data_IF_873572951446
#
_entry.id   IF_873572951446
#
_cell.length_a   1.000
_cell.length_b   1.000
_cell.length_c   1.000
_cell.angle_alpha   90.00
_cell.angle_beta   90.00
_cell.angle_gamma   90.00
#
_symmetry.space_group_name_H-M   'P 1'
#
loop_
_entity.id
_entity.type
_entity.pdbx_description
1 polymer ?
#
# COMPACT_ATOMS: atom_id res chain seq x y z
N UNK A 1 8.81 -23.57 3.77
CA UNK A 1 9.72 -22.28 4.09
C UNK A 1 9.92 -22.25 2.31
N UNK A 2 10.00 -21.12 1.75
CA UNK A 2 10.56 -20.92 0.76
C UNK A 2 11.59 -20.99 0.44
N UNK A 3 12.58 -21.75 -1.22
CA UNK A 3 13.75 -21.46 -0.80
C UNK A 3 14.33 -20.16 -1.02
N UNK A 4 13.55 -19.18 -1.81
CA UNK A 4 13.85 -17.82 -1.97
C UNK A 4 13.92 -17.08 -0.83
N UNK A 5 12.72 -17.13 0.17
CA UNK A 5 12.78 -16.72 1.14
C UNK A 5 14.05 -16.84 2.51
N UNK A 6 14.32 -18.00 2.22
CA UNK A 6 15.61 -18.65 2.94
C UNK A 6 17.18 -17.98 2.17
N UNK A 7 16.88 -17.60 1.16
CA UNK A 7 17.87 -16.99 0.45
C UNK A 7 18.02 -15.64 0.58
N UNK A 8 16.99 -14.72 0.75
CA UNK A 8 16.72 -13.44 1.05
C UNK A 8 16.78 -13.42 2.39
N UNK A 9 17.22 -14.45 3.42
CA UNK A 9 17.08 -14.07 4.72
C UNK A 9 18.91 -14.33 5.17
N UNK A 10 19.32 -15.54 3.90
CA UNK A 10 20.76 -15.43 4.37
C UNK A 10 21.55 -14.21 3.78
N UNK A 11 20.92 -13.31 2.87
CA UNK A 11 21.54 -12.12 2.60
C UNK A 11 21.63 -11.35 3.49
N UNK A 12 20.78 -11.40 4.72
CA UNK A 12 20.81 -9.88 6.06
C UNK A 12 22.02 -10.36 6.39
N UNK A 13 22.37 -12.16 6.80
CA UNK A 13 23.36 -11.63 7.84
C UNK A 13 24.91 -11.77 6.57
N UNK A 14 24.80 -11.75 5.39
CA UNK A 14 26.01 -11.61 4.17
C UNK A 14 26.37 -10.34 3.85
N UNK A 15 25.86 -9.03 4.70
CA UNK A 15 26.12 -7.39 3.88
C UNK A 15 25.49 -7.71 2.91
N UNK A 16 24.21 -7.98 2.24
CA UNK A 16 23.77 -8.14 0.77
C UNK A 16 24.36 -8.59 -0.04
N UNK A 17 24.99 -9.77 0.52
CA UNK A 17 25.40 -10.67 -0.79
C UNK A 17 24.01 -11.46 -1.49
N UNK A 18 24.37 -10.99 -2.71
CA UNK A 18 23.10 -11.50 -3.86
C UNK A 18 23.39 -13.12 -4.31
N UNK A 19 24.28 -13.65 -4.24
CA UNK A 19 25.26 -14.58 -5.16
C UNK A 19 24.21 -15.47 -4.77
N UNK A 20 23.58 -16.17 -3.78
CA UNK A 20 22.96 -17.37 -3.86
C UNK A 20 21.33 -17.20 -4.04
N UNK A 21 21.31 -15.72 -4.20
CA UNK A 21 19.41 -15.36 -5.10
C UNK A 21 19.75 -15.12 -6.58
N UNK A 22 20.86 -14.52 -6.81
CA UNK A 22 21.81 -14.57 -8.65
C UNK A 22 21.06 -16.16 -8.43
N UNK A 23 22.22 -16.87 -8.36
CA UNK A 23 22.01 -18.40 -8.19
C UNK A 23 20.84 -19.05 -8.56
N UNK A 24 19.81 -19.12 -7.92
CA UNK A 24 18.80 -19.59 -7.60
C UNK A 24 17.69 -18.71 -9.08
N UNK A 25 17.48 -17.92 -9.30
CA UNK A 25 17.28 -17.09 -10.41
C UNK A 25 18.20 -17.21 -11.91
N UNK A 26 19.04 -17.12 -12.14
CA UNK A 26 19.81 -17.48 -13.15
C UNK A 26 20.39 -18.58 -13.44
N UNK A 27 20.84 -19.19 -12.89
CA UNK A 27 21.00 -20.87 -13.35
C UNK A 27 20.28 -21.62 -12.65
N UNK A 28 19.22 -21.72 -11.72
CA UNK A 28 18.73 -22.60 -11.27
C UNK A 28 17.05 -22.39 -11.99
N UNK A 29 17.14 -21.02 -12.39
CA UNK A 29 15.70 -20.68 -13.22
C UNK A 29 14.63 -20.55 -12.29
N UNK A 30 14.17 -20.26 -11.02
CA UNK A 30 13.41 -19.85 -10.38
C UNK A 30 12.86 -18.57 -10.74
N UNK A 31 11.93 -18.29 -11.01
CA UNK A 31 11.19 -16.81 -11.41
C UNK A 31 9.63 -16.38 -10.61
N UNK A 32 9.88 -15.28 -9.90
CA UNK A 32 8.47 -14.66 -9.25
C UNK A 32 7.38 -14.15 -9.90
N UNK A 33 8.01 -14.45 -11.23
CA UNK A 33 6.84 -14.24 -12.50
C UNK A 33 6.06 -15.73 -12.16
N UNK A 34 6.69 -17.06 -11.58
CA UNK A 34 5.70 -18.16 -11.97
C UNK A 34 4.81 -18.04 -10.25
N UNK A 35 3.22 -18.30 -10.80
CA UNK A 35 2.41 -18.42 -9.52
C UNK A 35 2.75 -19.13 -8.19
N UNK A 36 3.67 -20.33 -8.67
CA UNK A 36 3.93 -21.58 -7.69
C UNK A 36 5.00 -21.26 -6.52
N UNK A 37 5.44 -19.39 -6.92
CA UNK A 37 6.81 -18.92 -6.13
C UNK A 37 5.99 -17.91 -5.38
N UNK A 38 4.58 -17.05 -5.99
CA UNK A 38 4.19 -15.97 -5.75
C UNK A 38 2.82 -16.67 -4.61
N UNK A 39 2.42 -17.95 -3.96
CA UNK A 39 1.91 -18.22 -3.22
C UNK A 39 2.42 -18.84 -2.61
N UNK A 40 3.52 -18.27 -1.21
CA UNK A 40 3.91 -18.96 0.14
C UNK A 40 2.69 -19.00 0.67
N UNK A 41 1.81 -20.59 0.92
CA UNK A 41 0.99 -21.31 1.81
C UNK A 41 1.47 -21.04 3.26
N UNK A 42 1.11 -19.98 3.89
CA UNK A 42 1.83 -19.55 5.43
C UNK A 42 0.72 -21.11 5.94
N UNK A 43 1.06 -22.05 7.20
CA UNK A 43 0.53 -22.25 7.91
C UNK A 43 -0.04 -21.59 8.99
N UNK A 44 -1.18 -21.07 8.94
CA UNK A 44 -1.67 -20.22 10.21
C UNK A 44 -1.47 -20.30 11.38
N UNK A 45 -0.95 -21.32 11.82
CA UNK A 45 -0.28 -21.52 12.57
C UNK A 45 1.06 -20.63 13.25
N UNK A 46 1.90 -20.78 12.11
CA UNK A 46 2.96 -19.78 12.20
C UNK A 46 2.85 -18.16 12.57
N UNK A 47 1.45 -18.12 11.85
CA UNK A 47 1.01 -16.38 11.80
C UNK A 47 1.10 -15.86 13.22
N UNK A 48 -0.10 -17.10 14.40
CA UNK A 48 0.06 -16.64 15.37
C UNK A 48 0.97 -16.71 16.34
N UNK A 49 1.93 -17.34 16.14
CA UNK A 49 3.12 -17.25 16.94
C UNK A 49 4.34 -15.82 16.86
N UNK A 50 3.92 -15.06 15.24
CA UNK A 50 4.48 -13.71 14.92
C UNK A 50 3.65 -12.72 15.48
N UNK A 51 2.36 -12.92 15.59
CA UNK A 51 1.25 -12.33 16.24
C UNK A 51 1.56 -11.20 17.59
N UNK A 52 2.47 -11.27 17.95
CA UNK A 52 2.87 -10.74 19.39
C UNK A 52 3.52 -9.36 18.98
N UNK A 53 4.44 -9.69 17.87
CA UNK A 53 4.94 -8.80 17.25
C UNK A 53 4.42 -7.61 15.75
N UNK A 54 3.13 -8.46 15.59
CA UNK A 54 2.57 -7.50 14.43
C UNK A 54 1.00 -7.40 14.15
N UNK A 55 0.62 -6.07 15.46
CA UNK A 55 -0.79 -6.11 15.49
C UNK A 55 -1.81 -6.14 13.97
N UNK A 56 -1.11 -6.39 13.42
CA UNK A 56 -2.16 -6.56 12.00
C UNK A 56 -2.97 -7.91 12.06
N UNK A 57 -2.66 -8.94 12.30
CA UNK A 57 -2.65 -10.18 12.39
C UNK A 57 -4.03 -10.46 13.41
N UNK A 58 -4.05 -9.64 14.06
CA UNK A 58 -5.59 -9.97 15.21
C UNK A 58 -6.54 -9.46 14.53
N UNK A 59 -7.03 -8.60 13.36
CA UNK A 59 -8.27 -8.24 12.82
C UNK A 59 -8.38 -9.31 11.62
N UNK A 60 -7.66 -9.96 11.25
CA UNK A 60 -7.68 -10.80 10.08
C UNK A 60 -7.44 -12.60 10.83
N UNK A 61 -8.11 -13.01 11.64
CA UNK A 61 -7.82 -14.33 12.22
C UNK A 61 -9.39 -14.73 11.42
N UNK A 62 -10.07 -14.47 10.58
CA UNK A 62 -11.05 -14.70 10.32
C UNK A 62 -11.14 -14.95 8.62
N UNK A 63 -10.05 -14.33 7.84
CA UNK A 63 -9.95 -14.41 6.45
C UNK A 63 -8.55 -15.12 6.11
N UNK A 64 -8.82 -16.43 5.21
CA UNK A 64 -7.50 -16.77 4.63
C UNK A 64 -7.11 -15.56 3.44
N UNK A 65 -7.86 -15.31 3.10
CA UNK A 65 -7.35 -14.38 1.30
C UNK A 65 -6.60 -13.29 1.73
N UNK A 66 -6.38 -12.85 2.65
CA UNK A 66 -4.97 -11.44 2.99
C UNK A 66 -3.70 -12.79 3.27
N UNK A 67 -3.91 -13.95 3.37
CA UNK A 67 -2.56 -14.55 3.04
C UNK A 67 -1.99 -15.20 1.83
N UNK A 68 -2.69 -14.90 1.43
CA UNK A 68 -2.23 -15.61 -0.81
C UNK A 68 -1.07 -14.24 -0.85
N UNK A 69 -0.12 -14.19 -0.60
CA UNK A 69 0.74 -13.77 -0.81
C UNK A 69 1.90 -13.34 -1.00
N UNK A 70 2.20 -12.63 -1.30
CA UNK A 70 3.52 -12.08 -1.81
C UNK A 70 4.83 -12.67 -0.72
N UNK A 71 6.03 -13.01 -1.59
CA UNK A 71 7.05 -13.44 -1.07
C UNK A 71 7.57 -11.99 -0.06
N UNK A 72 7.07 -10.82 -0.51
CA UNK A 72 7.51 -10.12 -0.38
C UNK A 72 6.89 -9.15 0.91
N UNK A 73 5.85 -9.70 1.58
CA UNK A 73 4.94 -9.78 2.73
C UNK A 73 5.79 -10.65 3.68
N UNK A 74 6.02 -11.78 3.34
CA UNK A 74 6.45 -12.81 4.24
C UNK A 74 7.89 -12.12 4.72
N UNK A 75 8.84 -11.86 3.90
CA UNK A 75 10.12 -11.36 3.87
C UNK A 75 9.76 -10.16 5.04
N UNK A 76 9.43 -9.27 4.67
CA UNK A 76 9.15 -8.25 5.58
C UNK A 76 8.69 -8.44 6.89
N UNK A 77 7.67 -9.03 7.11
CA UNK A 77 7.09 -9.13 8.23
C UNK A 77 8.29 -10.45 9.26
N UNK A 78 8.53 -11.17 8.42
CA UNK A 78 9.37 -12.86 9.22
C UNK A 78 10.95 -12.80 9.03
N UNK A 79 11.59 -11.66 8.64
CA UNK A 79 12.93 -11.11 8.89
C UNK A 79 13.25 -10.97 9.90
N UNK A 80 14.42 -11.48 10.61
CA UNK A 80 15.16 -10.79 11.77
C UNK A 80 15.17 -9.11 11.98
N UNK A 81 15.89 -8.67 10.27
CA UNK A 81 16.47 -7.33 10.11
C UNK A 81 16.26 -7.14 8.67
N UNK A 82 14.75 -6.74 8.53
CA UNK A 82 14.22 -6.42 6.93
C UNK A 82 15.00 -5.43 6.58
N UNK A 83 14.86 -5.62 5.11
CA UNK A 83 15.93 -4.33 4.77
C UNK A 83 15.66 -3.75 2.99
N UNK A 84 15.37 -2.79 3.10
CA UNK A 84 15.11 -2.33 1.69
C UNK A 84 15.88 -2.36 0.37
N UNK A 85 17.15 -2.88 0.61
CA UNK A 85 17.82 -3.55 -0.63
C UNK A 85 17.68 -4.71 -0.90
N UNK A 86 17.35 -5.92 -0.37
CA UNK A 86 16.79 -7.35 -0.61
C UNK A 86 15.46 -6.63 -1.04
N UNK A 87 14.63 -5.85 -0.36
CA UNK A 87 13.16 -5.84 -0.80
C UNK A 87 12.98 -5.20 -2.69
N UNK A 88 13.81 -4.33 -2.06
CA UNK A 88 13.77 -3.96 -3.48
C UNK A 88 14.63 -4.63 -4.78
N UNK A 89 16.12 -5.64 -4.31
CA UNK A 89 16.05 -7.18 -5.31
C UNK A 89 15.31 -7.49 -5.90
N UNK A 90 14.42 -8.13 -4.59
CA UNK A 90 13.37 -8.93 -4.94
C UNK A 90 12.17 -8.75 -5.59
N UNK A 91 11.85 -6.95 -5.43
CA UNK A 91 10.79 -6.80 -6.72
C UNK A 91 11.58 -6.17 -8.08
N UNK A 92 12.35 -5.76 -8.23
CA UNK A 92 13.64 -5.90 -9.28
C UNK A 92 12.88 -7.53 -10.76
N UNK A 93 13.06 -8.30 -9.53
CA UNK A 93 12.90 -9.85 -10.09
C UNK A 93 11.84 -10.29 -10.26
N UNK A 94 10.64 -9.36 -9.88
CA UNK A 94 9.31 -9.15 -10.25
C UNK A 94 7.99 -10.06 -8.99
N UNK A 95 8.61 -9.54 -7.94
CA UNK A 95 7.71 -9.51 -6.63
C UNK A 95 6.97 -8.31 -6.78
N UNK A 96 5.67 -8.21 -6.01
CA UNK A 96 4.78 -7.52 -6.81
C UNK A 96 4.27 -7.31 -4.81
N UNK A 97 4.14 -5.86 -4.87
CA UNK A 97 3.56 -5.82 -3.46
C UNK A 97 1.68 -5.17 -3.37
N UNK A 98 1.57 -5.28 -5.00
CA UNK A 98 0.21 -5.19 -5.33
C UNK A 98 -0.59 -6.22 -4.66
N UNK A 99 -1.23 -6.91 -3.67
CA UNK A 99 -2.00 -7.98 -3.48
C UNK A 99 -3.12 -7.51 -2.45
N UNK A 100 -4.31 -7.55 -3.48
CA UNK A 100 -5.18 -7.07 -2.58
C UNK A 100 -5.84 -8.15 -1.92
N UNK A 101 -6.81 -7.84 -0.96
CA UNK A 101 -7.65 -8.98 -0.23
C UNK A 101 -8.97 -8.58 -0.99
N UNK A 102 -9.61 -9.77 -1.43
CA UNK A 102 -10.75 -10.07 -1.84
C UNK A 102 -12.07 -9.65 -1.16
N UNK A 103 -11.91 -9.61 0.07
CA UNK A 103 -12.59 -10.08 1.22
C UNK A 103 -13.30 -8.47 2.08
N UNK A 104 -11.97 -8.09 1.86
CA UNK A 104 -11.87 -6.07 2.68
C UNK A 104 -11.47 -5.38 1.76
N UNK A 105 -12.62 -5.07 0.89
CA UNK A 105 -12.49 -3.54 0.04
C UNK A 105 -11.12 -3.55 -0.59
N UNK A 106 -10.04 -4.52 -1.38
CA UNK A 106 -9.65 -4.52 -1.34
C UNK A 106 -8.05 -3.67 -1.44
N UNK A 107 -8.08 -4.23 -0.14
CA UNK A 107 -7.06 -3.38 0.77
C UNK A 107 -5.79 -4.34 0.65
N UNK A 108 -4.46 -3.86 0.98
CA UNK A 108 -3.68 -4.32 0.68
C UNK A 108 -2.92 -4.38 1.98
N UNK A 109 -1.99 -5.02 3.13
CA UNK A 109 -0.78 -5.09 3.77
C UNK A 109 -0.83 -3.46 4.25
N UNK A 110 -0.53 -3.04 3.30
CA UNK A 110 0.44 -1.70 3.61
C UNK A 110 -0.90 -0.85 3.79
N UNK A 111 -2.07 -0.81 3.15
CA UNK A 111 -3.09 -0.14 4.03
C UNK A 111 -3.52 0.07 5.78
N UNK A 112 -3.25 -1.44 5.88
CA UNK A 112 -3.45 -1.83 7.26
C UNK A 112 -2.18 -1.39 7.94
N UNK A 113 -1.32 -0.94 7.54
CA UNK A 113 0.12 -0.42 8.32
C UNK A 113 0.30 1.07 7.92
N UNK A 114 -0.72 1.41 7.68
CA UNK A 114 -1.04 3.03 7.16
C UNK A 114 -2.43 3.67 8.35
N UNK A 115 -2.88 2.74 8.57
CA UNK A 115 -4.02 2.91 9.34
C UNK A 115 -3.80 2.76 10.98
N UNK A 116 -2.74 1.69 11.21
CA UNK A 116 -2.39 1.03 12.67
C UNK A 116 -0.93 2.14 12.94
N UNK A 117 -0.58 2.81 12.52
CA UNK A 117 0.59 3.91 12.74
C UNK A 117 1.98 3.03 12.45
N UNK A 118 2.16 1.73 11.96
CA UNK A 118 3.33 1.53 11.27
C UNK A 118 4.39 1.71 10.55
N UNK A 119 4.49 3.02 11.01
CA UNK A 119 5.31 3.73 9.92
C UNK A 119 7.06 3.45 9.75
N UNK A 120 7.45 1.93 10.27
CA UNK A 120 8.44 1.67 10.03
C UNK A 120 8.67 0.52 8.93
N UNK A 121 7.18 -0.01 9.26
CA UNK A 121 7.01 -1.57 7.77
C UNK A 121 6.54 -0.47 6.12
N UNK A 122 6.03 0.64 6.70
CA UNK A 122 5.60 1.60 5.21
C UNK A 122 7.24 2.15 4.92
N UNK A 123 7.80 2.91 5.61
CA UNK A 123 8.87 3.36 4.74
C UNK A 123 9.52 2.13 4.31
N UNK A 124 10.01 1.01 5.06
CA UNK A 124 10.49 -0.08 4.60
C UNK A 124 10.62 -0.28 2.87
N UNK A 125 8.98 -0.55 2.89
CA UNK A 125 8.52 -0.98 1.78
C UNK A 125 8.33 -0.19 0.46
N UNK A 126 8.11 1.26 1.35
CA UNK A 126 7.85 2.75 0.35
C UNK A 126 9.56 2.51 -0.42
N UNK A 127 10.45 2.58 0.02
CA UNK A 127 11.99 2.50 0.13
C UNK A 127 12.08 1.46 -0.43
N UNK A 128 11.88 0.14 -0.30
CA UNK A 128 12.12 -0.81 -1.58
C UNK A 128 11.43 -1.36 -2.92
N UNK A 129 10.48 0.02 -3.10
CA UNK A 129 9.66 0.25 -4.65
C UNK A 129 8.25 -0.10 -4.32
N UNK A 130 7.53 -0.28 -3.63
CA UNK A 130 6.50 0.01 -3.27
C UNK A 130 5.79 1.19 -3.59
N UNK A 131 4.62 1.19 -4.18
CA UNK A 131 3.49 2.51 -4.73
C UNK A 131 3.55 3.05 -3.86
N UNK A 132 3.92 4.63 -3.21
CA UNK A 132 3.12 5.10 -1.98
C UNK A 132 2.05 5.39 -2.21
N UNK A 133 1.31 5.89 -3.14
CA UNK A 133 0.24 6.52 -3.88
C UNK A 133 -0.52 4.92 -4.38
N UNK A 134 -0.40 3.83 -3.24
CA UNK A 134 -0.96 2.37 -3.85
C UNK A 134 -2.52 2.82 -3.39
N UNK A 135 -3.48 2.24 -3.68
CA UNK A 135 -4.90 2.35 -4.33
C UNK A 135 -5.21 0.95 -3.73
N UNK A 136 -6.51 0.99 -2.60
CA UNK A 136 -7.55 -0.42 -2.53
C UNK A 136 -7.52 -0.61 -4.28
N UNK A 137 -8.36 -1.91 -4.43
CA UNK A 137 -8.41 -2.80 -5.43
C UNK A 137 -9.91 -2.62 -5.04
N UNK A 138 -10.93 -2.04 -5.01
CA UNK A 138 -12.62 -2.47 -5.05
C UNK A 138 -13.04 -3.16 -5.83
N UNK A 139 -14.05 -3.71 -5.44
CA UNK A 139 -14.55 -4.51 -6.77
C UNK A 139 -15.07 -3.22 -7.96
N UNK A 140 -15.08 -3.72 -9.05
CA UNK A 140 -15.43 -2.41 -10.35
C UNK A 140 -16.93 -1.69 -10.21
N UNK A 141 -17.80 -1.86 -9.06
CA UNK A 141 -19.03 -1.34 -8.51
C UNK A 141 -18.76 -0.52 -7.65
N UNK A 142 -17.68 -1.04 -7.13
CA UNK A 142 -17.29 -0.14 -5.33
C UNK A 142 -16.16 1.45 -5.65
N UNK A 143 -16.86 2.60 -5.12
CA UNK A 143 -17.19 3.95 -5.58
C UNK A 143 -15.94 4.07 -5.09
N UNK A 144 -15.07 3.83 -4.03
CA UNK A 144 -13.32 4.34 -3.83
C UNK A 144 -12.73 3.55 -3.43
N UNK A 145 -11.30 4.18 -4.32
CA UNK A 145 -10.13 3.79 -4.52
C UNK A 145 -9.38 4.71 -3.58
N UNK A 146 -9.15 4.38 -2.18
CA UNK A 146 -8.39 5.01 -1.20
C UNK A 146 -7.10 4.41 -1.08
N UNK A 147 -6.06 5.52 -1.18
CA UNK A 147 -4.76 5.46 -1.14
C UNK A 147 -4.00 4.87 0.53
N UNK A 148 -3.17 4.79 0.71
CA UNK A 148 -2.38 4.97 1.83
C UNK A 148 -2.29 5.85 2.56
N UNK A 149 -2.31 7.13 2.12
CA UNK A 149 -2.68 8.37 2.65
C UNK A 149 -3.81 8.45 3.36
N UNK A 150 -5.47 8.10 2.53
CA UNK A 150 -6.61 7.86 3.29
C UNK A 150 -6.89 7.23 4.30
N UNK A 151 -5.91 6.07 4.79
CA UNK A 151 -6.17 5.18 5.70
C UNK A 151 -4.98 5.68 6.96
N UNK A 152 -4.34 6.60 6.42
CA UNK A 152 -3.68 7.29 7.07
C UNK A 152 -3.99 8.78 8.18
N UNK A 153 -4.94 9.38 7.28
CA UNK A 153 -5.52 10.78 7.58
C UNK A 153 -7.42 9.79 8.59
N UNK A 154 -7.20 8.79 8.41
CA UNK A 154 -8.92 7.97 8.68
C UNK A 154 -8.62 8.14 10.62
N UNK A 155 -7.25 7.64 11.13
CA UNK A 155 -7.43 8.37 12.52
C UNK A 155 -6.46 9.55 12.89
N UNK A 156 -6.52 9.85 14.15
CA UNK A 156 -5.79 11.25 14.51
C UNK A 156 -4.54 11.13 15.12
N UNK A 157 -4.33 9.76 15.29
CA UNK A 157 -3.04 9.82 16.04
C UNK A 157 -1.92 8.93 15.04
N UNK A 158 -2.34 8.71 13.91
CA UNK A 158 -1.10 8.50 12.84
C UNK A 158 -0.89 9.73 12.15
N UNK A 159 -0.21 10.54 12.65
CA UNK A 159 0.29 11.60 11.98
C UNK A 159 2.00 11.40 11.43
N UNK A 160 2.28 10.41 12.47
CA UNK A 160 3.65 10.13 11.67
C UNK A 160 3.68 9.19 10.33
N UNK A 161 2.62 8.33 9.86
CA UNK A 161 2.78 7.93 8.82
C UNK A 161 1.86 8.95 8.04
N UNK A 162 0.98 9.41 8.14
CA UNK A 162 0.69 10.81 7.24
C UNK A 162 2.09 11.66 7.17
N UNK A 163 3.04 12.28 8.11
CA UNK A 163 4.18 13.00 7.78
C UNK A 163 5.23 12.51 6.60
N UNK A 164 5.16 10.74 6.84
CA UNK A 164 6.18 9.87 6.26
C UNK A 164 5.90 9.86 4.90
N UNK A 165 4.20 9.78 4.61
CA UNK A 165 3.70 9.34 3.11
C UNK A 165 4.22 10.73 2.43
N UNK A 166 3.30 11.89 3.18
CA UNK A 166 4.10 13.18 2.60
C UNK A 166 5.44 13.58 2.59
N UNK A 167 6.29 12.89 2.96
CA UNK A 167 7.55 13.02 2.56
C UNK A 167 8.01 12.02 1.72
N UNK A 168 7.30 11.60 1.76
CA UNK A 168 7.83 9.95 0.40
C UNK A 168 7.08 10.32 -0.99
N UNK A 169 6.71 11.39 -1.07
CA UNK A 169 5.82 12.04 -2.13
C UNK A 169 4.30 11.76 -2.29
N UNK A 170 3.31 11.14 -1.41
CA UNK A 170 2.02 10.67 -1.94
C UNK A 170 1.42 11.80 -2.25
N UNK A 171 0.39 11.69 -3.36
CA UNK A 171 -0.47 12.36 -3.77
C UNK A 171 -1.51 12.97 -2.30
N UNK A 172 -1.00 14.50 -2.09
CA UNK A 172 -1.98 14.93 -0.79
C UNK A 172 -3.66 15.29 -1.85
N UNK A 173 -3.51 15.41 -2.77
CA UNK A 173 -4.54 15.87 -3.60
C UNK A 173 -5.57 15.32 -3.75
N UNK A 174 -4.77 13.58 -3.91
CA UNK A 174 -6.17 12.23 -4.78
C UNK A 174 -7.52 12.63 -4.44
N UNK A 175 -8.32 12.18 -5.40
CA UNK A 175 -9.33 12.68 -4.87
C UNK A 175 -10.21 11.36 -5.37
N UNK A 176 -11.12 10.87 -4.33
CA UNK A 176 -12.08 9.81 -4.51
C UNK A 176 -13.38 10.27 -4.10
N UNK A 177 -14.56 10.54 -4.28
CA UNK A 177 -14.78 12.07 -4.71
C UNK A 177 -14.60 13.05 -3.31
N UNK A 178 -13.80 12.58 -2.10
CA UNK A 178 -13.03 13.19 -0.78
C UNK A 178 -12.18 13.22 -0.97
N UNK A 179 -11.05 14.10 -0.47
CA UNK A 179 -9.91 14.31 -0.84
C UNK A 179 -8.94 13.79 0.77
N UNK A 180 -7.81 13.53 0.95
CA UNK A 180 -6.98 13.38 2.27
C UNK A 180 -7.27 14.31 3.32
N UNK A 181 -7.60 15.31 2.70
CA UNK A 181 -7.86 16.63 3.81
C UNK A 181 -9.68 16.32 4.17
N UNK A 182 -10.60 16.16 3.43
CA UNK A 182 -12.02 16.12 3.66
C UNK A 182 -11.92 15.10 4.66
N UNK A 183 -11.08 14.04 4.69
CA UNK A 183 -11.30 12.86 5.62
C UNK A 183 -10.73 12.63 7.03
N UNK A 184 -9.32 13.54 6.88
CA UNK A 184 -8.35 13.98 7.77
C UNK A 184 -9.24 13.88 9.66
N UNK A 185 -8.69 13.55 10.07
CA UNK A 185 -9.16 12.95 11.74
C UNK A 185 -7.73 13.97 12.32
N UNK A 186 -8.28 14.94 13.15
CA UNK A 186 -6.97 14.96 14.02
C UNK A 186 -6.51 16.77 13.86
N UNK A 187 -6.12 17.43 14.33
CA UNK A 187 -5.24 18.89 14.28
C UNK A 187 -4.01 18.19 13.66
N UNK A 188 -3.47 17.30 13.66
CA UNK A 188 -1.77 17.38 13.31
C UNK A 188 -2.40 17.00 12.06
N UNK A 189 -3.03 15.84 11.52
CA UNK A 189 -3.01 15.64 10.38
C UNK A 189 -3.63 16.54 9.21
N UNK A 190 -4.45 17.27 9.72
CA UNK A 190 -4.78 18.39 8.81
C UNK A 190 -4.09 19.82 9.02
N UNK A 191 -3.34 19.65 9.53
CA UNK A 191 -2.14 20.55 10.11
C UNK A 191 -1.23 19.91 8.70
N UNK A 192 -0.35 18.99 8.28
CA UNK A 192 0.29 18.43 7.83
C UNK A 192 0.07 18.30 6.21
N UNK A 193 -1.80 17.71 6.20
CA UNK A 193 -2.01 17.87 4.82
C UNK A 193 -1.95 19.04 4.60
N UNK A 194 -2.16 20.36 5.23
CA UNK A 194 -2.27 21.63 4.96
C UNK A 194 -1.02 22.71 4.30
N UNK A 195 0.26 21.98 5.05
CA UNK A 195 1.36 22.51 4.76
C UNK A 195 2.10 21.87 3.61
N UNK A 196 1.66 20.91 3.28
CA UNK A 196 1.92 20.13 2.15
C UNK A 196 1.10 20.71 1.30
N UNK A 197 0.82 21.55 0.91
CA UNK A 197 -0.71 22.05 -0.25
C UNK A 197 -1.84 21.18 -0.48
N UNK A 198 -1.63 20.70 0.31
CA UNK A 198 -3.61 19.84 0.36
C UNK A 198 -4.59 21.04 0.49
N UNK A 199 -5.81 20.18 -0.70
CA UNK A 199 -6.77 21.06 -1.06
C UNK A 199 -8.36 20.32 -0.38
N UNK A 200 -8.90 20.39 -0.33
CA UNK A 200 -10.67 20.01 0.04
C UNK A 200 -11.22 19.64 -1.21
N UNK A 201 -11.64 18.86 -1.49
CA UNK A 201 -12.48 18.38 -2.38
C UNK A 201 -13.12 19.62 -3.72
N UNK A 202 -14.16 20.24 -2.86
CA UNK A 202 -14.47 21.20 -3.11
C UNK A 202 -13.76 22.64 -3.62
N UNK A 203 -12.35 22.96 -3.22
CA UNK A 203 -11.68 23.28 -3.44
C UNK A 203 -11.00 23.36 -4.60
N UNK A 204 -10.70 21.63 -5.01
CA UNK A 204 -10.07 21.40 -6.52
C UNK A 204 -10.95 21.46 -7.35
N UNK A 205 -12.26 21.26 -6.83
CA UNK A 205 -13.61 21.60 -8.24
C UNK A 205 -13.42 22.76 -8.27
N UNK A 206 -13.41 24.11 -7.61
CA UNK A 206 -13.53 25.19 -8.12
C UNK A 206 -12.01 25.59 -8.84
N UNK A 207 -11.22 24.92 -8.23
CA UNK A 207 -9.78 25.55 -9.37
C UNK A 207 -9.79 24.42 -10.73
N UNK A 208 -9.92 23.42 -10.92
CA UNK A 208 -9.98 22.83 -12.15
C UNK A 208 -11.45 22.72 -13.23
N UNK A 209 -12.78 23.40 -12.19
CA UNK A 209 -13.80 23.57 -12.78
C UNK A 209 -14.23 22.69 -13.41
N UNK A 210 -14.32 21.26 -12.05
CA UNK A 210 -14.87 20.23 -12.35
C UNK A 210 -15.72 20.16 -10.83
N UNK A 211 -16.68 19.58 -11.24
CA UNK A 211 -17.78 19.78 -10.12
C UNK A 211 -18.63 18.60 -9.62
N UNK A 212 -18.64 17.81 -8.58
CA UNK A 212 -19.80 16.60 -8.36
C UNK A 212 -21.13 17.23 -8.53
N UNK A 213 -21.57 16.31 -9.08
CA UNK A 213 -22.79 16.28 -8.99
C UNK A 213 -23.87 15.08 -8.78
N UNK A 214 -24.69 15.01 -7.85
CA UNK A 214 -25.23 14.04 -6.72
C UNK A 214 -26.35 13.59 -7.79
N UNK A 215 -27.21 14.65 -8.66
CA UNK A 215 -28.50 14.05 -9.23
C UNK A 215 -27.73 13.08 -10.62
N UNK A 216 -26.89 13.86 -10.93
CA UNK A 216 -25.83 13.05 -12.13
C UNK A 216 -25.56 11.28 -11.85
N UNK A 217 -24.68 11.51 -10.61
CA UNK A 217 -24.48 10.05 -10.00
C UNK A 217 -25.57 8.90 -9.89
N UNK A 218 -27.18 9.21 -9.19
CA UNK A 218 -27.91 8.91 -9.25
C UNK A 218 -28.53 7.89 -10.35
N UNK A 219 -28.19 8.68 -11.32
CA UNK A 219 -28.56 8.37 -12.69
C UNK A 219 -27.55 7.64 -13.38
N UNK A 220 -26.29 7.65 -13.27
CA UNK A 220 -25.46 6.87 -14.03
C UNK A 220 -24.32 6.66 -12.58
N UNK A 221 -24.08 5.03 -13.00
CA UNK A 221 -23.59 4.30 -11.88
C UNK A 221 -22.21 4.45 -12.21
N UNK A 222 -21.42 5.22 -13.05
CA UNK A 222 -20.18 4.90 -13.72
C UNK A 222 -19.58 6.74 -13.28
N UNK A 223 -20.53 7.75 -12.94
CA UNK A 223 -20.31 8.79 -12.79
C UNK A 223 -18.78 9.44 -11.94
N UNK A 224 -19.41 8.73 -10.59
CA UNK A 224 -18.05 8.83 -9.96
C UNK A 224 -16.58 8.50 -10.55
N UNK A 225 -16.78 7.10 -11.33
CA UNK A 225 -15.44 7.06 -11.90
C UNK A 225 -14.61 7.86 -12.70
N UNK A 226 -16.04 8.79 -13.19
CA UNK A 226 -15.55 9.46 -14.15
C UNK A 226 -15.46 10.89 -13.71
N UNK A 227 -15.78 11.29 -12.74
CA UNK A 227 -15.69 12.36 -11.85
C UNK A 227 -13.93 12.51 -11.16
N UNK A 228 -13.70 10.97 -10.67
CA UNK A 228 -12.37 11.28 -9.69
C UNK A 228 -11.33 10.98 -11.03
N UNK A 229 -11.62 10.41 -12.45
CA UNK A 229 -10.49 10.91 -13.50
C UNK A 229 -10.38 11.85 -13.84
N UNK A 230 -11.46 12.63 -14.54
CA UNK A 230 -11.43 13.91 -14.19
C UNK A 230 -10.59 14.69 -13.74
N UNK A 231 -10.81 14.97 -12.41
CA UNK A 231 -10.22 15.79 -11.37
C UNK A 231 -8.72 14.93 -11.01
N UNK A 232 -8.05 13.46 -11.20
CA UNK A 232 -7.04 13.27 -10.84
C UNK A 232 -6.10 13.61 -12.42
N UNK A 233 -6.66 13.25 -13.17
CA UNK A 233 -5.82 13.72 -14.62
C UNK A 233 -5.78 15.04 -14.70
N UNK A 234 -6.21 15.96 -14.37
CA UNK A 234 -6.57 17.56 -14.16
C UNK A 234 -5.65 17.57 -13.02
N UNK A 235 -5.33 17.21 -11.28
CA UNK A 235 -4.70 17.35 -10.58
C UNK A 235 -2.97 16.84 -11.34
N UNK A 236 -2.93 15.98 -12.04
CA UNK A 236 -1.12 15.52 -12.33
C UNK A 236 -1.32 16.66 -14.12
N UNK A 237 -1.86 16.70 -14.57
CA UNK A 237 -1.26 18.20 -15.53
C UNK A 237 -1.35 18.86 -15.24
N UNK A 238 -1.05 19.63 -13.55
CA UNK A 238 -1.47 20.63 -13.30
C UNK A 238 0.34 20.47 -12.65
N UNK A 239 0.79 18.95 -12.52
CA UNK A 239 2.25 19.46 -11.94
C UNK A 239 3.61 18.78 -12.99
N UNK A 240 3.07 18.71 -14.16
CA UNK A 240 4.23 18.94 -15.35
C UNK A 240 4.41 19.92 -15.23
#
# INVERSE_FOLDING_TARGET
>A
MNLILRAAHACEDNNNDFSILDYLFDEYGLSLKDPKYNFAFHDMKHIKEANDKYILMKEVEDDPCIYQNALIYDYILNADNPNSQIIKYLVNRGAKFEVHDEGYSGRTPMHFWARRNNYQLLELAIKGGANVDMQTLLDPKSEYNETLLFEAVSEPETYRVTQLLIELGANVNFATPTTPLDDAKGSRNKKLLKDAGAMTSAQLDKKYNIYWDSEECEKDESYMEKYCKLLNDAIKKAKE
#
